data_IF_560721600333
#
_entry.id   IF_560721600333
#
_cell.length_a   1.000
_cell.length_b   1.000
_cell.length_c   1.000
_cell.angle_alpha   90.00
_cell.angle_beta   90.00
_cell.angle_gamma   90.00
#
_symmetry.space_group_name_H-M   'P 1'
#
loop_
_entity.id
_entity.type
_entity.pdbx_description
1 polymer ?
#
# COMPACT_ATOMS: atom_id res chain seq x y z
N UNK A 1 -16.77 -64.24 -58.01
CA UNK A 1 -16.71 -63.61 -57.00
C UNK A 1 -17.20 -62.29 -55.90
N UNK A 2 -19.05 -62.65 -55.55
CA UNK A 2 -19.84 -61.37 -55.84
C UNK A 2 -20.37 -61.52 -54.06
N UNK A 3 -20.45 -62.92 -53.59
CA UNK A 3 -21.38 -63.16 -52.68
C UNK A 3 -20.32 -62.90 -51.03
N UNK A 4 -19.09 -62.93 -51.11
CA UNK A 4 -18.42 -62.21 -49.76
C UNK A 4 -18.35 -60.43 -49.09
N UNK A 5 -19.54 -59.84 -50.36
CA UNK A 5 -18.93 -58.56 -50.47
C UNK A 5 -20.17 -57.68 -49.64
N UNK A 6 -21.46 -58.46 -49.38
CA UNK A 6 -22.84 -58.09 -48.85
C UNK A 6 -23.12 -58.38 -47.68
N UNK A 7 -22.36 -59.62 -46.61
CA UNK A 7 -22.02 -59.59 -45.55
C UNK A 7 -21.45 -58.39 -44.53
N UNK A 8 -20.23 -58.06 -45.44
CA UNK A 8 -19.74 -56.40 -44.40
C UNK A 8 -21.01 -55.12 -44.70
N UNK A 9 -21.65 -55.24 -45.79
CA UNK A 9 -22.27 -53.85 -45.32
C UNK A 9 -23.60 -53.73 -44.55
N UNK A 10 -24.31 -55.09 -45.01
CA UNK A 10 -25.35 -55.21 -43.81
C UNK A 10 -24.64 -55.14 -42.26
N UNK A 11 -23.97 -55.71 -41.86
CA UNK A 11 -23.51 -55.14 -40.68
C UNK A 11 -22.80 -54.17 -39.48
N UNK A 12 -22.90 -53.09 -41.07
CA UNK A 12 -22.62 -51.48 -41.10
C UNK A 12 -23.85 -51.08 -40.73
N UNK A 13 -24.42 -51.32 -41.74
CA UNK A 13 -25.88 -50.67 -41.80
C UNK A 13 -27.28 -50.95 -40.07
N UNK A 14 -27.00 -51.83 -39.17
CA UNK A 14 -27.50 -52.08 -38.63
C UNK A 14 -27.40 -51.60 -36.80
N UNK A 15 -25.67 -50.73 -36.96
CA UNK A 15 -25.24 -49.97 -35.98
C UNK A 15 -26.05 -48.43 -35.84
N UNK A 16 -26.72 -48.32 -36.86
CA UNK A 16 -27.35 -46.44 -36.75
C UNK A 16 -28.96 -46.32 -36.57
N UNK A 17 -29.19 -47.57 -35.80
CA UNK A 17 -30.93 -47.42 -35.50
C UNK A 17 -30.64 -47.60 -33.49
N UNK A 18 -29.61 -48.04 -32.93
CA UNK A 18 -29.89 -48.08 -31.62
C UNK A 18 -29.41 -47.12 -31.09
N UNK A 19 -29.00 -45.96 -31.27
CA UNK A 19 -28.20 -44.94 -30.65
C UNK A 19 -30.04 -44.02 -30.24
N UNK A 20 -30.91 -43.76 -30.72
CA UNK A 20 -32.20 -42.99 -30.66
C UNK A 20 -33.36 -43.13 -29.12
N UNK A 21 -33.18 -44.04 -28.58
CA UNK A 21 -33.78 -44.03 -27.15
C UNK A 21 -33.00 -44.17 -26.44
N UNK A 22 -32.91 -43.01 -25.79
CA UNK A 22 -32.67 -42.47 -24.21
C UNK A 22 -33.89 -43.03 -23.62
N UNK A 23 -34.47 -43.95 -23.16
CA UNK A 23 -35.26 -43.53 -22.06
C UNK A 23 -35.72 -42.42 -21.49
N UNK A 24 -36.98 -41.59 -21.86
CA UNK A 24 -36.81 -40.17 -21.32
C UNK A 24 -36.74 -40.77 -19.96
N UNK A 25 -35.87 -40.52 -18.95
CA UNK A 25 -35.89 -41.00 -17.31
C UNK A 25 -37.17 -40.26 -16.85
N UNK A 26 -37.76 -41.22 -16.11
CA UNK A 26 -38.93 -40.10 -15.82
C UNK A 26 -38.77 -39.38 -15.04
N UNK A 27 -39.10 -37.64 -14.91
CA UNK A 27 -38.41 -36.54 -14.37
C UNK A 27 -38.30 -37.49 -12.78
N UNK A 28 -37.29 -37.44 -12.44
CA UNK A 28 -36.84 -38.16 -10.67
C UNK A 28 -37.63 -37.09 -10.17
N UNK A 29 -38.75 -37.40 -9.09
CA UNK A 29 -39.08 -36.68 -8.31
C UNK A 29 -38.12 -35.71 -6.92
N UNK A 30 -38.77 -34.31 -7.31
CA UNK A 30 -38.05 -33.39 -7.14
C UNK A 30 -37.72 -33.71 -5.50
N UNK A 31 -36.90 -33.02 -4.19
CA UNK A 31 -36.72 -33.23 -3.10
C UNK A 31 -38.54 -32.66 -2.31
N UNK A 32 -38.91 -31.42 -3.04
CA UNK A 32 -40.32 -31.20 -2.53
C UNK A 32 -41.24 -32.07 -3.10
N UNK A 33 -41.77 -32.97 -4.12
CA UNK A 33 -42.60 -33.97 -4.12
C UNK A 33 -42.62 -34.99 -3.57
N UNK A 34 -40.67 -35.48 -2.89
CA UNK A 34 -40.95 -36.39 -2.09
C UNK A 34 -40.93 -36.06 -0.49
N UNK A 35 -40.77 -35.20 -0.11
CA UNK A 35 -41.50 -33.97 1.17
C UNK A 35 -43.15 -33.89 0.91
N UNK A 36 -43.62 -34.06 -0.20
CA UNK A 36 -44.89 -33.99 -0.10
C UNK A 36 -45.09 -35.82 -0.02
N UNK A 37 -45.15 -36.58 -0.67
CA UNK A 37 -46.00 -38.06 -0.30
C UNK A 37 -45.49 -38.42 0.97
N UNK A 38 -44.22 -38.02 1.61
CA UNK A 38 -44.46 -38.13 2.92
C UNK A 38 -45.46 -37.69 3.81
N UNK A 39 -45.88 -36.01 3.45
CA UNK A 39 -46.54 -35.58 4.34
C UNK A 39 -48.40 -36.30 4.08
N UNK A 40 -48.42 -36.59 2.73
CA UNK A 40 -49.64 -37.53 2.03
C UNK A 40 -49.75 -38.96 3.27
N UNK A 41 -48.19 -39.74 2.81
CA UNK A 41 -48.55 -40.81 3.52
C UNK A 41 -49.06 -40.57 5.45
N UNK A 42 -48.44 -39.74 5.77
CA UNK A 42 -48.83 -38.97 7.49
C UNK A 42 -50.34 -38.80 7.21
N UNK A 43 -50.82 -38.27 6.84
CA UNK A 43 -52.28 -37.64 6.75
C UNK A 43 -53.40 -39.05 6.47
N UNK A 44 -52.81 -40.12 5.06
CA UNK A 44 -53.46 -40.95 5.27
C UNK A 44 -53.32 -42.20 5.97
N UNK A 45 -52.37 -42.01 6.95
CA UNK A 45 -52.01 -43.02 8.25
C UNK A 45 -53.32 -42.67 9.21
N UNK A 46 -53.27 -40.96 9.29
CA UNK A 46 -54.03 -40.75 10.42
C UNK A 46 -55.66 -40.86 10.11
N UNK A 47 -55.69 -40.78 8.90
CA UNK A 47 -57.46 -40.89 8.53
C UNK A 47 -57.43 -41.93 8.63
N UNK A 48 -56.74 -42.91 8.35
CA UNK A 48 -57.13 -44.43 8.38
C UNK A 48 -57.29 -44.84 9.93
N UNK A 49 -56.06 -44.53 10.88
CA UNK A 49 -56.65 -44.42 12.20
C UNK A 49 -57.58 -44.07 13.01
N UNK A 50 -58.21 -42.57 12.15
CA UNK A 50 -59.62 -42.17 12.59
C UNK A 50 -60.64 -42.89 11.88
N UNK A 51 -60.69 -43.70 10.92
CA UNK A 51 -61.67 -44.72 10.27
C UNK A 51 -61.87 -45.68 11.02
N UNK A 52 -60.72 -46.10 10.95
CA UNK A 52 -60.47 -47.56 12.30
C UNK A 52 -61.27 -47.55 12.84
N UNK A 53 -60.94 -46.44 14.34
CA UNK A 53 -61.58 -46.10 15.69
C UNK A 53 -63.13 -45.78 15.28
N UNK A 54 -63.78 -45.36 13.98
CA UNK A 54 -65.22 -45.01 14.12
C UNK A 54 -65.81 -46.01 13.63
N UNK A 55 -65.19 -47.18 12.81
CA UNK A 55 -66.00 -48.19 12.06
C UNK A 55 -65.37 -49.44 13.53
N UNK A 56 -64.53 -49.46 14.74
CA UNK A 56 -64.80 -50.38 15.34
C UNK A 56 -65.82 -49.79 16.48
N UNK A 57 -66.32 -48.62 16.78
CA UNK A 57 -67.32 -47.99 17.69
C UNK A 57 -68.57 -49.02 17.05
N UNK A 58 -68.62 -47.98 15.54
CA UNK A 58 -69.83 -49.10 14.80
C UNK A 58 -70.20 -50.72 14.80
N UNK A 59 -69.11 -50.98 14.96
CA UNK A 59 -69.16 -52.62 14.74
C UNK A 59 -69.08 -52.62 16.47
N UNK A 60 -69.29 -52.38 17.13
CA UNK A 60 -69.06 -52.79 18.29
C UNK A 60 -70.61 -52.67 19.24
N UNK A 61 -71.56 -51.82 18.32
CA UNK A 61 -73.07 -51.50 18.49
C UNK A 61 -73.53 -52.40 17.97
N UNK A 62 -73.18 -53.38 17.01
CA UNK A 62 -73.74 -54.75 16.03
C UNK A 62 -73.67 -55.70 17.07
N UNK A 63 -75.30 -56.67 16.54
CA UNK A 63 -75.29 -58.07 17.08
C UNK A 63 -73.99 -59.11 16.39
N UNK A 64 -74.22 -58.54 15.42
CA UNK A 64 -72.86 -59.66 14.60
C UNK A 64 -71.68 -58.75 14.24
N UNK A 65 -70.88 -58.51 15.39
CA UNK A 65 -69.75 -57.68 15.61
C UNK A 65 -68.54 -58.67 14.49
N UNK A 66 -68.69 -59.72 14.46
CA UNK A 66 -67.38 -60.84 14.12
C UNK A 66 -66.99 -59.87 12.46
N UNK A 67 -67.71 -60.42 11.90
CA UNK A 67 -67.98 -60.25 10.17
C UNK A 67 -67.62 -58.26 10.05
N UNK A 68 -68.21 -57.69 11.05
CA UNK A 68 -67.95 -56.07 10.59
C UNK A 68 -66.48 -55.29 11.18
N UNK A 69 -66.04 -56.26 12.27
CA UNK A 69 -64.39 -55.93 12.43
C UNK A 69 -63.51 -56.41 11.66
N UNK A 70 -63.68 -57.56 10.75
CA UNK A 70 -62.75 -57.97 9.96
C UNK A 70 -62.77 -56.85 8.84
N UNK A 71 -63.71 -57.06 8.63
CA UNK A 71 -63.75 -55.51 7.27
C UNK A 71 -63.15 -54.64 7.62
N UNK A 72 -63.37 -54.20 8.46
CA UNK A 72 -62.85 -52.83 9.36
C UNK A 72 -61.28 -52.46 9.42
N UNK A 73 -60.78 -53.82 9.86
CA UNK A 73 -58.98 -54.56 9.90
C UNK A 73 -58.93 -54.64 8.54
N UNK A 74 -59.21 -55.23 7.26
CA UNK A 74 -58.92 -54.92 6.23
C UNK A 74 -58.45 -54.01 5.75
N UNK A 75 -59.82 -52.99 5.65
CA UNK A 75 -59.61 -51.44 5.32
C UNK A 75 -58.69 -50.63 5.90
N UNK A 76 -58.76 -50.74 7.03
CA UNK A 76 -57.47 -50.25 7.97
C UNK A 76 -56.10 -50.76 7.64
N UNK A 77 -55.63 -51.96 6.93
CA UNK A 77 -54.41 -52.67 6.70
C UNK A 77 -54.06 -52.30 5.31
N UNK A 78 -55.32 -51.81 4.58
CA UNK A 78 -55.01 -51.89 2.85
C UNK A 78 -54.44 -50.27 3.37
N UNK A 79 -55.13 -49.02 3.68
CA UNK A 79 -54.63 -47.34 3.97
C UNK A 79 -53.67 -47.72 4.36
N UNK A 80 -52.80 -48.45 5.51
CA UNK A 80 -51.55 -47.84 6.07
C UNK A 80 -50.32 -48.95 5.04
N UNK A 81 -51.27 -50.31 4.47
CA UNK A 81 -49.57 -50.26 3.01
C UNK A 81 -49.78 -49.27 1.94
N UNK A 82 -51.19 -48.50 1.66
CA UNK A 82 -50.65 -47.25 0.57
C UNK A 82 -49.85 -46.30 1.63
N UNK A 83 -49.99 -45.83 2.55
CA UNK A 83 -49.11 -45.02 3.16
C UNK A 83 -48.07 -45.19 3.40
N UNK A 84 -47.27 -46.28 3.35
CA UNK A 84 -46.18 -47.20 3.66
C UNK A 84 -45.45 -47.43 2.35
N UNK A 85 -46.39 -47.37 1.22
CA UNK A 85 -45.99 -47.22 0.10
C UNK A 85 -45.45 -45.93 -0.29
N UNK A 86 -45.89 -44.80 -0.23
CA UNK A 86 -45.84 -43.92 -0.43
C UNK A 86 -44.90 -43.48 0.40
N UNK A 87 -44.74 -43.62 1.57
CA UNK A 87 -43.51 -43.32 3.01
C UNK A 87 -41.85 -43.65 2.04
N UNK A 88 -42.21 -45.11 1.76
CA UNK A 88 -41.05 -45.77 0.80
C UNK A 88 -40.31 -45.17 -0.62
N UNK A 89 -41.35 -44.72 -0.93
CA UNK A 89 -41.31 -44.03 -2.50
C UNK A 89 -40.79 -42.57 -2.48
N UNK A 90 -41.33 -41.90 -1.34
CA UNK A 90 -40.66 -40.18 -0.66
C UNK A 90 -39.07 -40.35 -0.19
N UNK A 91 -38.83 -41.64 0.79
CA UNK A 91 -37.75 -41.58 0.98
C UNK A 91 -36.79 -42.39 0.43
N UNK A 92 -36.79 -42.94 -0.78
CA UNK A 92 -36.24 -43.88 -1.61
C UNK A 92 -35.58 -41.99 -2.69
N UNK A 93 -36.76 -41.07 -3.24
CA UNK A 93 -36.74 -39.96 -3.94
C UNK A 93 -35.69 -38.90 -3.08
N UNK A 94 -36.02 -38.81 -2.17
CA UNK A 94 -34.95 -37.96 -1.18
C UNK A 94 -33.66 -38.61 -1.37
N UNK A 95 -33.15 -39.51 -1.17
CA UNK A 95 -31.82 -40.08 -1.02
C UNK A 95 -31.29 -39.88 -2.43
N UNK A 96 -32.03 -40.04 -3.22
CA UNK A 96 -31.34 -40.13 -4.69
C UNK A 96 -31.55 -38.52 -5.13
N UNK A 97 -32.69 -37.75 -4.78
CA UNK A 97 -32.05 -35.97 -4.98
C UNK A 97 -30.97 -35.77 -4.08
N UNK A 98 -30.85 -36.11 -3.05
CA UNK A 98 -29.07 -35.90 -2.20
C UNK A 98 -28.25 -36.32 -3.14
N UNK A 99 -27.98 -37.37 -3.30
CA UNK A 99 -26.97 -38.00 -3.91
C UNK A 99 -26.53 -37.91 -5.17
N UNK A 100 -27.54 -37.07 -6.26
CA UNK A 100 -27.38 -35.53 -7.59
C UNK A 100 -27.23 -34.98 -6.90
N UNK A 101 -27.39 -33.91 -5.83
CA UNK A 101 -27.20 -32.85 -5.24
C UNK A 101 -25.42 -33.08 -5.06
N UNK A 102 -25.16 -34.15 -4.02
CA UNK A 102 -23.38 -34.25 -3.68
C UNK A 102 -22.47 -34.52 -4.80
N UNK A 103 -23.16 -35.35 -6.09
CA UNK A 103 -22.45 -35.51 -7.04
C UNK A 103 -22.31 -34.32 -8.33
N UNK A 104 -23.63 -33.43 -8.22
CA UNK A 104 -23.61 -32.15 -9.03
C UNK A 104 -22.29 -31.09 -7.99
N UNK A 105 -22.23 -31.15 -6.79
CA UNK A 105 -21.22 -30.59 -5.74
C UNK A 105 -19.97 -30.99 -6.37
N UNK A 106 -19.53 -32.02 -6.36
CA UNK A 106 -18.35 -32.76 -6.88
C UNK A 106 -17.70 -32.28 -8.27
N UNK A 107 -18.94 -32.85 -9.07
CA UNK A 107 -18.55 -32.52 -10.40
C UNK A 107 -18.35 -30.75 -10.38
N UNK A 108 -18.85 -29.96 -9.87
CA UNK A 108 -18.69 -28.69 -9.86
C UNK A 108 -16.78 -28.18 -9.12
N UNK A 109 -17.00 -29.18 -7.79
CA UNK A 109 -15.58 -28.61 -7.52
C UNK A 109 -14.50 -29.62 -8.02
N UNK A 110 -14.48 -30.63 -9.06
CA UNK A 110 -13.75 -31.01 -10.21
C UNK A 110 -13.57 -30.05 -11.07
N UNK A 111 -14.77 -29.81 -11.46
CA UNK A 111 -14.78 -28.67 -12.79
C UNK A 111 -14.17 -27.69 -12.56
N UNK A 112 -13.61 -26.84 -11.34
CA UNK A 112 -13.09 -25.87 -10.90
C UNK A 112 -12.05 -25.82 -10.41
N UNK A 113 -11.88 -27.17 -9.74
CA UNK A 113 -10.24 -27.78 -9.32
C UNK A 113 -9.48 -26.87 -9.35
N UNK A 114 -8.72 -27.55 -11.42
CA UNK A 114 -7.54 -26.39 -11.69
C UNK A 114 -7.64 -24.90 -11.19
N UNK A 115 -9.08 -24.06 -11.73
CA UNK A 115 -8.77 -22.80 -11.66
C UNK A 115 -8.40 -22.68 -10.11
N UNK A 116 -8.92 -22.80 -9.18
CA UNK A 116 -8.42 -22.69 -7.53
C UNK A 116 -6.41 -23.06 -7.42
N UNK A 117 -6.29 -24.09 -8.43
CA UNK A 117 -4.83 -24.53 -8.08
C UNK A 117 -4.25 -23.31 -8.85
N UNK A 118 -4.62 -23.24 -9.87
CA UNK A 118 -4.00 -21.99 -10.71
C UNK A 118 -3.74 -20.73 -9.62
N UNK A 119 -5.11 -20.20 -9.02
CA UNK A 119 -5.22 -18.54 -8.25
C UNK A 119 -4.22 -19.03 -7.36
N UNK A 120 -4.01 -20.19 -6.73
CA UNK A 120 -3.34 -20.50 -5.24
C UNK A 120 -1.84 -20.30 -5.83
N UNK A 121 -1.60 -20.80 -6.71
CA UNK A 121 -0.02 -20.67 -7.80
C UNK A 121 0.29 -19.54 -7.71
N UNK A 122 -0.40 -18.49 -8.51
CA UNK A 122 -0.54 -17.05 -8.92
C UNK A 122 -0.70 -16.45 -7.87
N UNK A 123 -0.85 -16.48 -6.37
CA UNK A 123 -1.26 -15.75 -5.29
C UNK A 123 0.53 -16.06 -4.64
N UNK A 124 0.71 -17.16 -4.60
CA UNK A 124 1.65 -17.32 -4.16
C UNK A 124 3.35 -16.67 -4.70
N UNK A 125 2.75 -16.86 -6.33
CA UNK A 125 4.01 -16.06 -6.93
C UNK A 125 4.00 -14.46 -6.81
N UNK A 126 3.14 -13.48 -7.00
CA UNK A 126 2.57 -12.66 -6.67
C UNK A 126 2.83 -12.31 -5.24
N UNK A 127 2.91 -13.03 -4.59
CA UNK A 127 3.05 -12.70 -3.04
C UNK A 127 5.14 -12.79 -2.86
N UNK A 128 5.53 -13.65 -3.30
CA UNK A 128 6.87 -13.77 -3.61
C UNK A 128 7.75 -12.91 -4.19
N UNK A 129 7.11 -12.07 -5.16
CA UNK A 129 7.83 -10.96 -6.19
C UNK A 129 7.51 -9.81 -5.00
N UNK A 130 6.16 -9.55 -4.11
CA UNK A 130 6.16 -8.48 -3.29
C UNK A 130 7.20 -8.65 -2.36
N UNK A 131 7.59 -9.73 -1.61
CA UNK A 131 8.47 -9.86 -0.85
C UNK A 131 10.06 -9.57 -1.13
N UNK A 132 10.48 -9.70 -3.04
CA UNK A 132 11.66 -9.76 -3.60
C UNK A 132 11.62 -8.26 -3.57
N UNK A 133 10.61 -7.55 -4.01
CA UNK A 133 10.57 -6.14 -4.35
C UNK A 133 11.08 -5.18 -2.50
N UNK A 134 10.31 -6.12 -1.84
CA UNK A 134 10.53 -4.99 -0.58
C UNK A 134 11.71 -5.48 0.27
N UNK A 135 12.69 -6.29 -0.17
CA UNK A 135 13.89 -6.94 0.11
C UNK A 135 14.77 -5.92 -0.74
N UNK A 136 14.50 -5.79 -1.78
CA UNK A 136 15.37 -4.82 -3.27
C UNK A 136 15.17 -3.43 -2.40
N UNK A 137 14.21 -3.39 -1.98
CA UNK A 137 13.31 -1.53 -2.00
C UNK A 137 14.82 -1.34 -0.74
N UNK A 138 14.52 -2.47 0.67
CA UNK A 138 15.02 -2.14 1.95
C UNK A 138 16.81 -1.78 1.72
N UNK A 139 17.11 -2.53 0.24
CA UNK A 139 18.73 -2.98 0.51
C UNK A 139 19.24 -1.35 -0.52
N UNK A 140 18.19 -0.74 -1.31
CA UNK A 140 18.42 0.18 -2.04
C UNK A 140 18.71 1.41 -0.94
N UNK A 141 17.75 1.41 -0.01
CA UNK A 141 17.24 2.40 1.40
C UNK A 141 18.40 2.20 2.09
N UNK A 142 19.32 1.42 2.32
CA UNK A 142 20.22 1.23 3.19
C UNK A 142 21.40 1.74 2.53
N UNK A 143 21.63 1.28 1.34
CA UNK A 143 22.77 1.70 0.29
C UNK A 143 22.77 3.14 0.41
N UNK A 144 21.45 3.63 -0.22
CA UNK A 144 21.99 5.32 -0.04
C UNK A 144 21.90 6.34 1.23
N UNK A 145 21.26 5.30 2.19
CA UNK A 145 21.48 5.93 3.61
C UNK A 145 23.01 6.15 3.91
N UNK A 146 23.76 4.56 3.58
CA UNK A 146 25.36 4.78 3.52
C UNK A 146 26.07 5.97 2.55
N UNK A 147 25.38 5.54 1.67
CA UNK A 147 26.56 6.55 0.96
C UNK A 147 25.93 8.09 0.90
N UNK A 148 24.92 8.72 1.93
CA UNK A 148 24.65 10.08 2.42
C UNK A 148 25.79 10.21 3.53
N UNK A 149 25.25 9.01 4.47
CA UNK A 149 26.79 9.35 5.86
C UNK A 149 28.04 9.25 5.31
N UNK A 150 28.76 8.89 4.04
CA UNK A 150 29.81 8.62 3.48
C UNK A 150 30.43 10.29 3.10
N UNK A 151 29.27 10.20 2.42
CA UNK A 151 29.47 11.80 2.04
C UNK A 151 29.54 12.98 3.18
N UNK A 152 28.63 13.20 4.19
CA UNK A 152 28.55 13.62 5.07
C UNK A 152 30.00 13.91 5.84
N UNK A 153 30.72 12.79 5.85
CA UNK A 153 32.04 12.26 6.57
C UNK A 153 32.65 13.16 5.73
N UNK A 154 32.93 12.80 4.63
CA UNK A 154 33.52 13.30 3.69
C UNK A 154 33.55 14.93 3.74
N UNK A 155 32.41 15.50 3.63
CA UNK A 155 32.69 16.85 3.71
C UNK A 155 32.75 17.24 5.49
N UNK A 156 32.64 16.75 6.28
CA UNK A 156 32.92 17.25 7.53
C UNK A 156 34.72 17.04 7.66
N UNK A 157 35.58 16.25 7.03
CA UNK A 157 36.68 16.03 6.64
C UNK A 157 37.69 17.17 5.91
N UNK A 158 36.45 17.45 5.25
CA UNK A 158 37.17 18.50 3.76
C UNK A 158 37.21 20.03 5.11
N UNK A 159 35.84 20.34 5.63
CA UNK A 159 35.36 21.41 6.35
C UNK A 159 36.48 21.86 7.28
N UNK A 160 36.89 20.30 8.28
CA UNK A 160 38.08 20.66 9.58
C UNK A 160 39.41 20.61 8.43
N UNK A 161 39.64 20.63 7.35
CA UNK A 161 40.92 20.03 7.02
C UNK A 161 41.20 22.12 6.39
N UNK A 162 39.92 22.48 5.88
CA UNK A 162 40.03 23.85 5.89
C UNK A 162 40.13 24.61 6.87
N UNK A 163 38.68 24.79 7.64
CA UNK A 163 39.37 25.45 8.91
C UNK A 163 40.73 25.15 9.86
N UNK A 164 41.60 23.99 9.63
CA UNK A 164 43.19 23.98 10.65
C UNK A 164 44.24 24.77 9.34
N UNK A 165 43.74 25.01 8.30
CA UNK A 165 44.52 26.10 7.18
C UNK A 165 44.27 27.23 7.32
N UNK A 166 43.24 27.71 7.96
CA UNK A 166 43.02 28.88 8.01
C UNK A 166 43.56 29.31 9.81
N UNK A 167 43.17 28.55 10.49
CA UNK A 167 44.02 28.66 11.42
C UNK A 167 45.73 28.72 11.70
N UNK A 168 46.17 28.13 10.81
CA UNK A 168 47.76 28.01 10.86
C UNK A 168 48.21 29.42 9.93
N UNK A 169 47.04 29.50 8.93
CA UNK A 169 47.57 30.84 8.10
C UNK A 169 47.48 32.00 9.15
N UNK A 170 46.59 32.41 10.17
CA UNK A 170 46.05 32.96 10.81
C UNK A 170 47.17 33.41 11.93
N UNK A 171 47.95 32.14 12.41
CA UNK A 171 48.84 32.03 13.39
C UNK A 171 50.24 32.50 12.85
N UNK A 172 50.32 32.03 11.42
CA UNK A 172 51.37 32.83 10.51
C UNK A 172 51.66 34.27 10.52
N UNK A 173 50.38 34.88 10.24
CA UNK A 173 50.35 36.39 10.51
C UNK A 173 50.50 36.92 11.26
N UNK A 174 49.98 36.24 12.29
CA UNK A 174 50.22 36.84 13.91
C UNK A 174 51.72 36.81 14.25
N UNK A 175 51.94 35.92 14.15
CA UNK A 175 53.99 35.57 13.95
C UNK A 175 54.36 36.85 13.72
N UNK A 176 54.15 36.84 12.13
CA UNK A 176 54.87 37.72 11.44
C UNK A 176 54.61 39.50 11.45
N UNK A 177 53.45 39.55 12.07
CA UNK A 177 52.59 40.97 12.52
C UNK A 177 53.79 41.38 13.95
N UNK A 178 53.88 40.03 14.71
CA UNK A 178 54.45 40.38 16.20
C UNK A 178 55.87 40.71 15.77
N UNK A 179 56.54 40.10 15.15
CA UNK A 179 58.12 39.90 14.44
C UNK A 179 58.06 41.65 13.96
N UNK A 180 57.15 41.48 13.27
CA UNK A 180 57.19 43.43 12.60
C UNK A 180 57.20 44.88 13.26
N UNK A 181 56.21 44.21 14.89
CA UNK A 181 55.77 45.27 15.62
C UNK A 181 56.58 45.81 16.52
N UNK A 182 57.89 45.88 16.52
CA UNK A 182 59.25 46.37 17.14
C UNK A 182 59.51 47.47 16.45
N UNK A 183 59.78 46.93 14.89
CA UNK A 183 60.63 48.14 13.63
C UNK A 183 59.42 48.74 13.68
N UNK A 184 57.89 48.34 13.58
CA UNK A 184 56.84 49.51 13.29
C UNK A 184 56.75 50.39 13.93
N UNK A 185 57.18 50.14 15.35
CA UNK A 185 56.98 51.11 16.81
C UNK A 185 57.88 51.74 16.50
N UNK A 186 58.98 51.25 16.34
CA UNK A 186 60.01 52.66 16.06
C UNK A 186 59.70 53.41 15.38
N UNK A 187 59.39 52.92 13.68
CA UNK A 187 59.11 53.84 12.51
C UNK A 187 57.89 54.60 13.09
N UNK A 188 56.96 54.00 13.98
CA UNK A 188 56.04 55.13 14.44
C UNK A 188 56.35 56.27 15.26
N UNK A 189 57.25 56.11 15.98
CA UNK A 189 57.79 56.72 16.92
C UNK A 189 58.67 58.05 16.60
N UNK A 190 59.25 57.49 15.38
CA UNK A 190 60.18 58.61 14.69
C UNK A 190 59.56 59.40 13.56
N UNK A 191 58.20 58.88 12.92
CA UNK A 191 57.92 60.04 12.42
C UNK A 191 57.03 60.67 13.33
N UNK A 192 56.38 60.10 14.83
CA UNK A 192 55.77 61.23 15.61
C UNK A 192 56.61 62.30 15.90
N UNK A 193 57.86 61.73 16.46
CA UNK A 193 59.23 62.55 15.99
C UNK A 193 59.68 63.96 15.12
N UNK A 194 59.79 63.42 13.96
CA UNK A 194 59.75 64.51 13.16
C UNK A 194 58.17 65.24 12.42
N UNK A 195 56.84 64.83 13.05
CA UNK A 195 55.69 65.59 12.76
C UNK A 195 56.61 66.89 13.80
N UNK A 196 56.54 66.32 15.23
CA UNK A 196 56.63 67.20 16.60
C UNK A 196 57.47 68.51 16.35
N UNK A 197 58.85 68.16 15.27
CA UNK A 197 59.81 69.09 14.68
C UNK A 197 59.53 69.66 13.74
N UNK A 198 58.40 69.27 12.85
CA UNK A 198 58.28 70.12 12.30
C UNK A 198 56.63 71.11 12.72
N UNK A 199 56.38 70.68 13.29
CA UNK A 199 55.33 71.56 14.40
C UNK A 199 55.92 72.20 14.68
N UNK A 200 57.09 72.39 15.39
CA UNK A 200 58.08 73.66 16.36
C UNK A 200 58.08 74.42 15.06
N UNK A 201 58.46 73.88 13.70
CA UNK A 201 59.53 74.87 12.82
C UNK A 201 58.48 75.58 12.20
N UNK A 202 56.94 75.38 12.13
CA UNK A 202 55.78 76.28 11.31
C UNK A 202 55.54 77.20 12.35
N UNK A 203 55.48 76.53 14.16
CA UNK A 203 55.52 77.77 15.17
C UNK A 203 56.70 79.12 14.98
N UNK A 204 57.39 78.40 14.91
CA UNK A 204 58.85 79.60 14.72
C UNK A 204 58.92 80.34 13.82
N UNK A 205 58.37 79.10 12.56
CA UNK A 205 58.23 80.66 11.63
C UNK A 205 56.94 81.50 11.36
N UNK A 206 55.79 81.03 12.37
CA UNK A 206 54.78 82.15 12.63
C UNK A 206 55.67 83.09 13.55
N UNK A 207 56.09 82.78 14.55
CA UNK A 207 56.41 83.83 15.16
C UNK A 207 57.21 84.95 14.45
N UNK A 208 58.20 83.84 13.85
CA UNK A 208 58.92 85.43 12.77
C UNK A 208 57.90 85.93 12.03
N UNK A 209 57.16 85.33 11.41
CA UNK A 209 56.09 86.26 10.50
C UNK A 209 55.50 87.32 11.69
N UNK A 210 55.23 87.00 12.68
CA UNK A 210 54.28 87.81 13.69
C UNK A 210 55.27 89.05 13.85
N UNK A 211 56.76 89.05 14.80
CA UNK A 211 57.60 89.76 14.54
C UNK A 211 57.82 90.30 13.34
N UNK A 212 58.09 90.59 12.32
CA UNK A 212 58.23 91.04 11.03
C UNK A 212 56.92 91.67 10.68
N UNK A 213 55.55 91.55 11.19
CA UNK A 213 54.44 92.18 10.98
C UNK A 213 54.43 93.56 11.86
N UNK A 214 54.90 93.11 13.22
CA UNK A 214 54.88 94.12 14.14
C UNK A 214 56.40 95.27 13.82
N UNK A 215 57.30 94.76 13.05
CA UNK A 215 57.94 95.55 12.92
C UNK A 215 57.59 96.48 11.42
N UNK A 216 56.63 95.81 10.48
CA UNK A 216 56.08 96.68 9.49
C UNK A 216 55.37 97.34 9.79
N UNK A 217 54.45 96.90 10.89
CA UNK A 217 53.48 98.13 11.82
C UNK A 217 54.60 99.27 12.45
N UNK A 218 55.65 98.65 12.82
CA UNK A 218 56.29 99.94 13.67
C UNK A 218 57.13 100.84 12.91
N UNK A 219 57.50 100.63 11.37
CA UNK A 219 57.79 101.46 10.57
C UNK A 219 56.49 102.25 9.55
N UNK A 220 55.84 101.80 9.92
CA UNK A 220 54.62 102.63 9.31
C UNK A 220 54.65 104.37 10.01
N UNK A 221 54.42 104.54 11.58
CA UNK A 221 54.58 105.42 11.92
C UNK A 221 55.79 106.56 11.75
N UNK A 222 56.88 105.82 10.70
CA UNK A 222 58.12 106.29 10.12
C UNK A 222 58.07 106.91 9.04
N UNK A 223 57.17 106.05 8.01
CA UNK A 223 56.93 106.38 6.99
C UNK A 223 55.70 107.61 6.56
N UNK A 224 55.17 107.70 7.99
CA UNK A 224 53.91 108.84 7.78
C UNK A 224 54.71 110.23 9.10
N UNK A 225 55.73 110.03 8.81
CA UNK A 225 56.40 111.47 9.54
C UNK A 225 57.65 111.68 8.72
N UNK A 226 57.87 110.90 7.90
CA UNK A 226 58.78 111.54 6.49
C UNK A 226 57.95 111.59 5.45
N UNK A 227 57.23 113.03 5.03
CA UNK A 227 56.88 113.85 3.68
C UNK A 227 57.15 115.14 4.38
N UNK A 228 58.08 116.04 4.03
CA UNK A 228 58.02 116.41 2.66
C UNK A 228 59.54 117.30 1.87
N UNK A 229 59.17 117.74 0.80
CA UNK A 229 60.09 118.54 0.00
C UNK A 229 61.03 117.99 -0.89
N UNK A 230 60.89 117.57 -1.90
CA UNK A 230 61.33 118.60 -3.16
C UNK A 230 60.61 118.42 -4.85
N UNK A 231 59.98 118.96 -5.53
CA UNK A 231 60.47 119.57 -6.16
C UNK A 231 60.27 119.05 -7.52
N UNK A 232 59.43 119.01 -8.55
CA UNK A 232 59.22 118.72 -9.73
C UNK A 232 60.41 119.84 -10.58
N UNK A 233 60.03 120.02 -11.99
CA UNK A 233 60.84 120.72 -13.00
C UNK A 233 59.50 121.06 -13.93
N UNK A 234 58.94 122.26 -13.93
CA UNK A 234 58.21 122.38 -15.44
C UNK A 234 56.80 122.53 -15.05
#
# INVERSE_FOLDING_TARGET
MHIRNWLALALMLGHAWALAQTPATPPSLSLDDARAQRARARVLKAEAEQRFEADKAECQSKVIAVGCMSSAKERHLKSLHEADALERTGRQAEREARTREAEAKAAKREAEAADREAEERADVARYREQEAQRTAERERRQAEEAAKLESRRSKAKADRAEQQKRFEARRQEDAKRAQQAPENARKAEERRRQHAERVKQIDERARKYAETLKQREAEKPASQTAQPAAKSPK
#
